data_IF_050389064447
#
_entry.id   IF_050389064447
#
_cell.length_a   1.000
_cell.length_b   1.000
_cell.length_c   1.000
_cell.angle_alpha   90.00
_cell.angle_beta   90.00
_cell.angle_gamma   90.00
#
_symmetry.space_group_name_H-M   'P 1'
#
loop_
_entity.id
_entity.type
_entity.pdbx_description
1 polymer ?
#
# COMPACT_ATOMS: atom_id res chain seq x y z
N UNK A 1 19.26 32.93 16.19
CA UNK A 1 18.10 32.13 15.48
C UNK A 1 18.64 30.89 16.12
N UNK A 2 17.66 30.30 17.18
CA UNK A 2 18.13 29.37 18.31
C UNK A 2 16.96 27.79 17.35
N UNK A 3 17.35 26.77 16.68
CA UNK A 3 16.54 26.42 16.12
C UNK A 3 15.79 25.41 17.31
N UNK A 4 14.63 25.27 17.97
CA UNK A 4 14.37 24.90 18.80
C UNK A 4 13.98 22.77 18.11
N UNK A 5 15.04 22.02 18.76
CA UNK A 5 15.01 20.56 18.02
C UNK A 5 13.80 20.18 18.66
N UNK A 6 13.08 19.85 17.47
CA UNK A 6 11.81 19.05 17.78
C UNK A 6 12.69 17.62 17.32
N UNK A 7 12.21 16.71 18.94
CA UNK A 7 12.42 15.69 18.77
C UNK A 7 12.67 14.82 18.33
N UNK A 8 13.86 14.43 17.35
CA UNK A 8 14.01 13.49 16.67
C UNK A 8 13.23 11.97 16.73
N UNK A 9 11.92 11.66 16.43
CA UNK A 9 11.54 10.53 16.80
C UNK A 9 12.29 9.49 16.25
N UNK A 10 12.91 8.29 16.38
CA UNK A 10 13.73 7.30 16.13
C UNK A 10 12.72 6.26 15.62
N UNK A 11 12.77 5.72 14.57
CA UNK A 11 12.26 4.70 14.08
C UNK A 11 11.70 3.67 15.31
N UNK A 12 12.91 3.21 16.01
CA UNK A 12 12.59 2.27 17.08
C UNK A 12 11.93 2.60 17.87
N UNK A 13 11.62 3.55 18.47
CA UNK A 13 10.79 4.53 19.20
C UNK A 13 9.45 4.28 18.90
N UNK A 14 8.97 4.45 17.32
CA UNK A 14 7.78 4.27 16.80
C UNK A 14 7.52 2.53 16.99
N UNK A 15 8.65 1.96 16.49
CA UNK A 15 8.32 0.28 16.74
C UNK A 15 7.43 -0.04 17.97
N UNK A 16 8.45 0.52 19.04
CA UNK A 16 8.13 -0.13 20.60
C UNK A 16 7.05 0.55 20.79
N UNK A 17 6.75 2.08 20.95
CA UNK A 17 5.16 2.35 21.03
C UNK A 17 3.93 1.33 20.07
N UNK A 18 3.79 1.32 18.93
CA UNK A 18 3.00 0.30 17.87
C UNK A 18 2.61 -0.95 18.54
N UNK A 19 4.02 -1.32 19.25
CA UNK A 19 4.14 -2.91 19.94
C UNK A 19 3.34 -3.35 20.97
N UNK A 20 2.72 -1.76 21.57
CA UNK A 20 1.99 -1.62 23.21
C UNK A 20 0.66 -1.25 22.20
N UNK A 21 0.40 -0.69 21.59
CA UNK A 21 -1.11 -0.06 21.57
C UNK A 21 -2.00 -1.49 21.11
N UNK A 22 -3.23 -1.10 22.25
CA UNK A 22 -4.36 -1.61 21.32
C UNK A 22 -5.17 -0.75 20.69
N UNK A 23 -6.03 -0.60 19.90
CA UNK A 23 -6.78 0.46 19.08
C UNK A 23 -8.12 0.00 18.58
N UNK A 24 -9.33 -0.48 19.30
CA UNK A 24 -10.06 -1.25 18.80
C UNK A 24 -11.27 -0.45 17.80
N UNK A 25 -11.19 0.81 17.79
CA UNK A 25 -11.55 1.85 17.04
C UNK A 25 -10.81 2.35 15.93
N UNK A 26 -9.50 1.51 15.93
CA UNK A 26 -8.14 2.26 14.44
C UNK A 26 -9.12 1.83 12.95
N UNK A 27 -9.44 2.65 11.87
CA UNK A 27 -10.31 2.92 10.93
C UNK A 27 -8.82 2.71 10.15
N UNK A 28 -7.77 3.87 10.52
CA UNK A 28 -6.41 4.42 9.51
C UNK A 28 -5.66 4.22 10.18
N UNK A 29 -4.52 3.25 9.68
CA UNK A 29 -3.22 3.16 10.03
C UNK A 29 -2.19 4.07 8.86
N UNK A 30 -1.64 4.80 9.15
CA UNK A 30 0.11 5.40 8.37
C UNK A 30 0.91 5.29 8.95
N UNK A 31 1.65 4.70 8.52
CA UNK A 31 3.04 4.65 9.22
C UNK A 31 4.18 4.61 8.28
N UNK A 32 4.08 5.94 7.31
CA UNK A 32 4.90 6.47 5.93
C UNK A 32 5.63 7.98 6.33
N UNK A 33 5.85 8.15 7.04
CA UNK A 33 6.75 9.60 6.87
C UNK A 33 7.67 9.78 7.62
N UNK A 34 8.41 8.37 8.27
CA UNK A 34 9.33 7.59 8.92
C UNK A 34 10.33 7.16 7.92
N UNK A 35 11.64 6.98 8.14
CA UNK A 35 12.89 5.89 7.18
C UNK A 35 12.78 4.91 8.40
N UNK A 36 12.48 3.84 7.71
CA UNK A 36 12.51 2.79 8.25
C UNK A 36 13.50 2.03 7.05
N UNK A 37 14.55 1.20 7.73
CA UNK A 37 15.41 -0.37 7.35
C UNK A 37 14.47 -1.35 6.59
N UNK A 38 14.83 -1.85 5.90
CA UNK A 38 14.01 -3.00 5.19
C UNK A 38 14.30 -4.13 6.24
N UNK A 39 15.44 -3.92 6.83
CA UNK A 39 14.94 -5.40 8.30
C UNK A 39 14.31 -4.97 9.49
N UNK A 40 13.65 -3.51 9.19
CA UNK A 40 12.83 -3.14 10.55
C UNK A 40 11.29 -3.96 10.60
N UNK A 41 10.75 -4.48 12.22
CA UNK A 41 9.59 -5.41 12.05
C UNK A 41 8.34 -4.29 11.93
N UNK A 42 8.51 -3.59 11.62
CA UNK A 42 7.58 -2.77 11.20
C UNK A 42 5.82 -3.63 10.52
N UNK A 43 6.38 -4.63 9.86
CA UNK A 43 5.35 -5.17 8.89
C UNK A 43 4.55 -6.13 10.01
N UNK A 44 5.18 -6.67 10.82
CA UNK A 44 5.00 -7.93 12.15
C UNK A 44 3.80 -7.04 13.47
N UNK A 45 4.84 -5.66 13.36
CA UNK A 45 4.37 -5.08 14.63
C UNK A 45 3.02 -4.49 14.21
N UNK A 46 2.64 -4.34 12.51
CA UNK A 46 1.52 -4.29 12.62
C UNK A 46 0.47 -4.69 12.48
N UNK A 47 1.11 -6.18 11.72
CA UNK A 47 0.13 -7.44 11.82
C UNK A 47 -0.77 -8.11 13.50
N UNK A 48 0.70 -7.39 14.37
CA UNK A 48 0.32 -7.93 15.55
C UNK A 48 -0.88 -6.75 16.21
N UNK A 49 -0.13 -5.38 15.83
CA UNK A 49 -1.38 -4.27 16.18
C UNK A 49 -2.74 -4.31 15.60
N UNK A 50 -3.05 -4.98 14.21
CA UNK A 50 -4.34 -5.05 14.14
C UNK A 50 -5.04 -6.45 14.63
N UNK A 51 -4.26 -7.58 14.80
CA UNK A 51 -4.81 -8.78 15.58
C UNK A 51 -5.09 -8.12 16.97
N UNK A 52 -4.36 -7.89 18.01
CA UNK A 52 -4.64 -7.61 19.04
C UNK A 52 -5.82 -6.22 19.15
N UNK A 53 -5.68 -5.73 18.06
CA UNK A 53 -6.68 -4.17 18.60
C UNK A 53 -8.45 -5.03 18.02
N UNK A 54 -8.40 -6.30 16.86
CA UNK A 54 -9.53 -6.56 16.27
C UNK A 54 -10.05 -5.60 15.53
N UNK A 55 -9.55 -4.47 15.49
CA UNK A 55 -10.45 -3.35 14.72
C UNK A 55 -10.36 -3.34 13.41
N UNK A 56 -11.50 -2.52 12.67
CA UNK A 56 -12.08 -2.93 11.17
C UNK A 56 -11.49 -2.22 10.17
N UNK A 57 -10.19 -1.94 10.19
CA UNK A 57 -9.19 -1.01 9.12
C UNK A 57 -9.59 -0.89 7.77
N UNK A 58 -9.62 0.20 7.40
CA UNK A 58 -10.29 0.41 6.18
C UNK A 58 -9.37 1.09 5.44
N UNK A 59 -8.20 1.62 5.98
CA UNK A 59 -6.93 2.66 5.39
C UNK A 59 -5.86 2.27 5.97
N UNK A 60 -4.68 1.30 5.42
CA UNK A 60 -3.41 1.03 5.81
C UNK A 60 -1.86 1.93 4.64
N UNK A 61 -1.77 2.32 5.35
CA UNK A 61 -0.15 3.00 4.37
C UNK A 61 1.14 2.78 5.86
N UNK A 62 1.72 1.98 4.48
CA UNK A 62 3.40 1.43 4.82
C UNK A 62 4.53 1.95 4.39
N UNK A 63 5.70 2.46 4.92
CA UNK A 63 6.05 2.86 4.63
C UNK A 63 7.09 1.85 3.14
N UNK A 64 7.95 2.62 1.85
CA UNK A 64 8.16 1.92 1.07
C UNK A 64 9.34 1.14 0.91
N UNK A 65 10.19 1.01 2.15
CA UNK A 65 10.72 0.19 2.20
C UNK A 65 10.90 -1.09 2.94
N UNK A 66 9.28 -1.23 3.75
CA UNK A 66 9.34 -2.19 4.37
C UNK A 66 8.37 -3.19 3.44
N UNK A 67 8.62 -4.21 3.49
CA UNK A 67 7.92 -5.38 2.62
C UNK A 67 7.78 -6.59 3.75
N UNK A 68 6.89 -7.32 3.34
CA UNK A 68 6.19 -8.88 3.87
C UNK A 68 7.16 -9.83 3.49
N UNK A 69 7.80 -10.41 4.47
CA UNK A 69 8.88 -11.41 4.88
C UNK A 69 8.61 -12.82 3.91
N UNK A 70 7.11 -12.98 3.59
CA UNK A 70 6.72 -13.88 2.66
C UNK A 70 5.34 -13.99 2.25
N UNK A 71 4.71 -14.87 1.42
CA UNK A 71 3.26 -14.69 0.93
C UNK A 71 2.19 -14.91 1.97
N UNK A 72 2.75 -15.74 2.66
CA UNK A 72 2.00 -16.14 3.90
C UNK A 72 1.57 -14.86 4.73
N UNK A 73 2.70 -14.46 5.18
CA UNK A 73 2.78 -12.85 6.56
C UNK A 73 1.90 -12.10 5.00
N UNK A 74 1.89 -11.79 4.22
CA UNK A 74 0.95 -11.03 3.20
C UNK A 74 -0.62 -11.18 3.58
N UNK A 75 -0.98 -12.68 3.02
CA UNK A 75 -2.07 -13.01 3.62
C UNK A 75 -2.96 -12.61 4.49
N UNK A 76 -1.83 -13.12 5.72
CA UNK A 76 -2.14 -12.96 6.93
C UNK A 76 -3.06 -11.34 7.11
N UNK A 77 -2.01 -10.23 6.94
CA UNK A 77 -2.60 -8.76 6.93
C UNK A 77 -3.46 -8.66 6.23
N UNK A 78 -3.66 -9.28 4.86
CA UNK A 78 -4.97 -9.39 4.19
C UNK A 78 -6.38 -9.69 4.67
N UNK A 79 -6.43 -11.22 5.70
CA UNK A 79 -7.35 -11.91 5.86
C UNK A 79 -8.05 -11.16 7.38
N UNK A 80 -7.14 -10.02 8.19
CA UNK A 80 -7.17 -9.30 9.06
C UNK A 80 -7.88 -7.96 8.71
N UNK A 81 -8.06 -7.50 7.84
CA UNK A 81 -8.78 -6.47 7.05
C UNK A 81 -9.79 -6.60 6.22
N UNK A 82 -10.50 -7.67 6.34
CA UNK A 82 -11.76 -7.98 5.35
C UNK A 82 -12.25 -6.21 4.56
N UNK A 83 -12.71 -5.18 5.76
CA UNK A 83 -13.02 -3.76 5.36
C UNK A 83 -12.26 -3.26 4.76
N UNK A 84 -10.90 -3.47 4.32
CA UNK A 84 -9.83 -2.94 3.57
C UNK A 84 -10.22 -2.25 2.42
N UNK A 85 -10.44 -0.45 2.38
CA UNK A 85 -10.95 0.05 1.17
C UNK A 85 -9.41 0.67 -0.01
N UNK A 86 -8.11 1.29 1.16
CA UNK A 86 -7.30 1.65 1.02
C UNK A 86 -5.99 1.18 1.03
N UNK A 87 -5.31 0.73 0.35
CA UNK A 87 -3.77 -0.07 0.24
C UNK A 87 -2.58 0.60 -0.13
N UNK A 88 -2.09 1.58 0.34
CA UNK A 88 -0.78 1.86 0.04
C UNK A 88 0.78 0.98 0.48
N UNK A 89 1.66 0.63 -0.30
CA UNK A 89 2.51 -0.61 0.27
C UNK A 89 3.75 -0.64 -0.14
N UNK A 90 4.50 -0.97 0.30
CA UNK A 90 5.88 -1.43 -1.13
C UNK A 90 5.33 -2.22 -2.15
N UNK A 91 6.01 -2.71 -3.05
CA UNK A 91 5.32 -2.83 -4.34
C UNK A 91 5.65 -5.14 -3.93
N UNK A 92 4.30 -5.77 -3.83
CA UNK A 92 4.59 -7.20 -3.47
C UNK A 92 4.81 -8.07 -4.66
N UNK A 93 5.96 -9.12 -4.12
CA UNK A 93 6.25 -10.14 -5.09
C UNK A 93 5.04 -10.73 -6.13
N UNK A 94 5.44 -10.93 -7.63
CA UNK A 94 4.35 -11.60 -7.88
C UNK A 94 3.26 -12.85 -7.23
N UNK A 95 3.98 -13.44 -6.25
CA UNK A 95 2.92 -14.51 -5.99
C UNK A 95 2.22 -13.93 -4.57
N UNK A 96 2.88 -12.64 -4.54
CA UNK A 96 1.96 -11.86 -3.15
C UNK A 96 0.93 -11.00 -4.18
N UNK A 97 1.25 -10.54 -4.89
CA UNK A 97 0.06 -9.80 -6.09
C UNK A 97 -1.09 -10.46 -6.08
N UNK A 98 -0.62 -11.95 -6.90
CA UNK A 98 -1.31 -12.61 -7.13
C UNK A 98 -2.58 -12.66 -6.24
N UNK A 99 -2.26 -12.70 -4.91
CA UNK A 99 -3.49 -12.99 -3.50
C UNK A 99 -4.60 -11.74 -3.63
N UNK A 100 -3.61 -10.52 -4.34
CA UNK A 100 -5.61 -9.25 -4.48
C UNK A 100 -6.14 -9.78 -6.06
N UNK A 101 -5.83 -11.58 -6.00
CA UNK A 101 -7.37 -11.08 -7.46
C UNK A 101 -8.24 -11.44 -6.45
N UNK A 102 -9.34 -10.80 -6.66
CA UNK A 102 -11.14 -10.80 -5.93
C UNK A 102 -11.58 -12.27 -6.50
N UNK A 103 -11.19 -13.01 -6.44
CA UNK A 103 -12.03 -14.33 -6.73
C UNK A 103 -13.80 -14.12 -5.74
N UNK A 104 -14.64 -14.35 -6.63
CA UNK A 104 -16.17 -13.67 -6.01
C UNK A 104 -17.15 -14.96 -5.67
N UNK A 105 -16.34 -16.64 -6.38
CA UNK A 105 -17.06 -17.76 -5.73
C UNK A 105 -16.71 -18.18 -4.62
N UNK A 106 -15.67 -17.38 -3.91
CA UNK A 106 -15.08 -17.64 -2.72
C UNK A 106 -16.35 -17.67 -1.36
N UNK A 107 -16.42 -18.22 -0.57
CA UNK A 107 -16.94 -17.75 0.53
C UNK A 107 -16.49 -16.84 1.36
N UNK A 108 -15.24 -16.51 1.23
CA UNK A 108 -14.43 -15.66 2.05
C UNK A 108 -13.38 -14.90 1.18
N UNK A 109 -13.85 -14.37 0.12
CA UNK A 109 -12.81 -13.27 -0.12
C UNK A 109 -11.89 -12.52 0.08
N UNK A 110 -10.54 -12.23 -0.27
CA UNK A 110 -9.65 -11.64 -0.02
C UNK A 110 -9.64 -10.01 -0.12
N UNK A 111 -9.70 -9.18 0.91
CA UNK A 111 -10.03 -7.84 0.61
C UNK A 111 -10.58 -7.20 -0.34
N UNK A 112 -12.55 -7.71 0.12
CA UNK A 112 -13.52 -7.82 -1.05
C UNK A 112 -13.60 -6.31 -1.16
N UNK A 113 -13.49 -5.02 -0.13
CA UNK A 113 -14.06 -3.81 -0.42
C UNK A 113 -12.85 -3.06 -0.94
N UNK A 114 -11.41 -3.36 -1.04
CA UNK A 114 -10.49 -2.69 -1.75
C UNK A 114 -10.82 -1.90 -2.71
N UNK A 115 -10.46 -0.62 -2.90
CA UNK A 115 -10.85 0.42 -4.03
C UNK A 115 -9.83 1.23 -4.16
N UNK A 116 -8.81 1.17 -3.88
CA UNK A 116 -7.44 2.19 -3.98
C UNK A 116 -6.65 1.04 -3.38
N UNK A 117 -5.19 0.67 -4.42
CA UNK A 117 -3.65 0.19 -4.61
C UNK A 117 -2.72 1.28 -4.84
N UNK A 118 -2.20 1.73 -4.10
CA UNK A 118 -0.91 2.26 -4.12
C UNK A 118 0.53 1.00 -4.08
N UNK A 119 0.76 1.08 -5.26
CA UNK A 119 2.51 -0.28 -5.32
C UNK A 119 3.72 0.76 -5.20
N UNK A 120 4.19 0.68 -4.07
CA UNK A 120 5.93 1.34 -4.42
C UNK A 120 6.77 0.99 -4.38
N UNK A 121 7.85 1.16 -5.47
CA UNK A 121 8.94 1.15 -5.49
C UNK A 121 10.18 0.88 -4.23
N UNK A 122 11.12 0.28 -4.33
CA UNK A 122 11.52 0.09 -2.89
C UNK A 122 12.18 1.83 -2.95
N UNK A 123 11.80 2.60 -1.57
CA UNK A 123 13.08 3.96 -1.28
C UNK A 123 14.43 3.22 -1.21
N UNK A 124 15.05 2.72 -2.50
CA UNK A 124 16.76 2.56 -2.51
C UNK A 124 17.27 3.78 -1.61
N UNK A 125 18.27 3.90 -0.87
CA UNK A 125 19.02 4.79 -0.03
C UNK A 125 19.70 5.69 -1.45
N UNK A 126 18.88 6.50 -2.45
CA UNK A 126 19.69 7.19 -3.42
C UNK A 126 20.51 6.51 -4.73
N UNK A 127 20.69 5.24 -4.49
CA UNK A 127 21.75 4.82 -5.23
C UNK A 127 21.21 3.50 -5.26
N UNK A 128 21.75 3.12 -7.01
CA UNK A 128 21.10 1.44 -7.04
C UNK A 128 19.86 0.68 -7.02
N UNK A 129 18.81 1.67 -7.39
CA UNK A 129 17.26 0.89 -8.34
C UNK A 129 18.10 0.47 -9.77
N UNK A 130 18.46 -0.60 -10.37
CA UNK A 130 18.29 -0.90 -11.81
C UNK A 130 17.51 -0.69 -12.34
N UNK A 131 17.75 0.43 -13.34
CA UNK A 131 16.58 1.05 -13.96
C UNK A 131 15.57 0.12 -15.15
N UNK A 132 16.10 -1.36 -15.05
CA UNK A 132 15.44 -2.42 -15.93
C UNK A 132 14.75 -3.28 -15.38
N UNK A 133 14.84 -2.90 -13.47
CA UNK A 133 13.79 -3.59 -12.96
C UNK A 133 12.52 -3.81 -12.74
N UNK A 134 11.57 -4.74 -13.62
CA UNK A 134 10.59 -4.53 -13.55
C UNK A 134 9.89 -4.79 -12.22
N UNK A 135 9.49 -4.03 -11.28
CA UNK A 135 8.82 -4.21 -10.23
C UNK A 135 7.57 -5.08 -9.97
N UNK A 136 6.95 -5.03 -11.30
CA UNK A 136 5.14 -5.05 -11.18
C UNK A 136 5.38 -6.12 -12.75
N UNK A 137 5.12 -7.38 -12.88
CA UNK A 137 4.61 -7.81 -13.70
C UNK A 137 3.06 -7.55 -14.57
N UNK A 138 2.73 -7.00 -15.81
CA UNK A 138 2.10 -6.27 -16.06
C UNK A 138 0.96 -6.90 -16.34
N UNK A 139 0.73 -8.64 -16.60
CA UNK A 139 -0.46 -9.68 -16.86
C UNK A 139 -1.02 -9.87 -15.46
N UNK A 140 -0.37 -10.12 -14.37
CA UNK A 140 -0.72 -10.17 -13.67
C UNK A 140 -1.43 -8.97 -12.39
N UNK A 141 -0.55 -7.97 -12.93
CA UNK A 141 -1.39 -7.03 -11.94
C UNK A 141 -2.61 -6.56 -13.08
N UNK A 142 -2.46 -6.74 -14.31
CA UNK A 142 -3.85 -6.66 -15.32
C UNK A 142 -4.57 -7.59 -14.80
N UNK A 143 -4.79 -8.76 -14.47
CA UNK A 143 -5.51 -9.95 -13.71
C UNK A 143 -6.12 -9.26 -12.69
N UNK A 144 -5.76 -8.46 -11.48
CA UNK A 144 -5.74 -7.79 -10.25
C UNK A 144 -6.77 -6.79 -10.50
N UNK A 145 -6.69 -5.85 -11.39
CA UNK A 145 -7.61 -4.64 -11.88
C UNK A 145 -8.55 -5.47 -11.93
N UNK A 146 -8.57 -6.02 -13.55
CA UNK A 146 -9.84 -6.97 -14.08
C UNK A 146 -10.75 -7.43 -13.45
N UNK A 147 -10.13 -8.36 -12.41
CA UNK A 147 -11.31 -8.90 -11.09
C UNK A 147 -11.67 -8.52 -10.20
N UNK A 148 -11.50 -6.89 -10.01
CA UNK A 148 -11.64 -6.02 -9.16
C UNK A 148 -12.85 -4.85 -9.88
N UNK A 149 -12.86 -4.66 -11.24
CA UNK A 149 -13.51 -3.30 -11.51
C UNK A 149 -14.03 -4.28 -12.55
N UNK A 150 -14.45 -5.47 -12.74
CA UNK A 150 -15.38 -6.28 -13.58
C UNK A 150 -16.89 -5.93 -13.32
N UNK A 151 -17.41 -5.87 -12.26
CA UNK A 151 -18.60 -5.06 -12.24
C UNK A 151 -19.06 -3.16 -12.62
N UNK A 152 -17.78 -2.54 -12.64
CA UNK A 152 -17.94 -1.48 -13.28
C UNK A 152 -18.33 -1.27 -14.45
N UNK A 153 -18.29 -1.90 -15.22
CA UNK A 153 -18.11 -2.16 -16.73
C UNK A 153 -19.16 -2.54 -17.05
N UNK A 154 -20.32 -3.21 -16.62
CA UNK A 154 -21.80 -3.58 -16.93
C UNK A 154 -23.02 -1.94 -16.09
N UNK A 155 -22.50 -1.04 -15.81
CA UNK A 155 -23.03 0.21 -15.58
C UNK A 155 -22.65 1.06 -16.40
N UNK A 156 -23.24 1.54 -17.67
CA UNK A 156 -23.13 2.46 -18.67
C UNK A 156 -22.75 4.04 -18.32
N UNK A 157 -21.21 3.96 -18.12
CA UNK A 157 -20.10 4.70 -17.51
C UNK A 157 -18.73 4.75 -18.00
N UNK A 158 -18.28 5.53 -18.85
CA UNK A 158 -17.31 5.83 -19.56
C UNK A 158 -15.90 5.45 -18.41
N UNK A 159 -14.77 4.45 -19.22
CA UNK A 159 -13.91 4.45 -18.86
C UNK A 159 -12.85 4.26 -17.56
N UNK A 160 -12.47 3.15 -17.79
CA UNK A 160 -11.42 2.64 -16.75
C UNK A 160 -10.17 3.55 -16.99
N UNK A 161 -9.70 4.71 -15.95
CA UNK A 161 -8.15 5.30 -16.06
C UNK A 161 -7.56 4.06 -15.92
N UNK A 162 -6.80 3.41 -16.33
CA UNK A 162 -5.73 2.94 -15.83
C UNK A 162 -4.37 3.53 -16.58
N UNK A 163 -4.05 4.45 -14.91
CA UNK A 163 -2.96 5.29 -15.28
C UNK A 163 -1.26 4.93 -15.68
N UNK A 164 -0.98 4.46 -16.65
CA UNK A 164 0.06 4.18 -16.93
C UNK A 164 0.57 5.30 -17.18
N UNK A 165 1.38 6.07 -16.21
CA UNK A 165 2.48 6.86 -16.15
C UNK A 165 3.48 6.41 -16.76
N UNK A 166 3.94 6.46 -18.65
CA UNK A 166 5.15 6.40 -18.90
C UNK A 166 5.60 7.75 -19.56
N UNK A 167 6.36 8.69 -19.37
CA UNK A 167 6.84 9.80 -19.36
C UNK A 167 8.16 10.28 -18.88
N UNK A 168 9.29 10.10 -19.15
CA UNK A 168 10.35 10.61 -18.68
C UNK A 168 10.29 12.04 -17.98
N UNK A 169 10.86 12.46 -16.63
CA UNK A 169 11.70 13.41 -16.54
C UNK A 169 12.38 12.95 -14.69
N UNK A 170 13.03 13.22 -14.60
CA UNK A 170 13.74 13.75 -12.75
C UNK A 170 13.34 13.30 -11.71
N UNK A 171 14.16 11.98 -11.28
CA UNK A 171 13.80 11.44 -10.22
C UNK A 171 13.49 11.27 -9.03
N UNK A 172 13.10 9.58 -8.60
CA UNK A 172 12.92 9.01 -7.34
C UNK A 172 11.55 8.36 -6.93
N UNK A 173 10.64 8.76 -7.86
CA UNK A 173 9.05 7.43 -7.20
C UNK A 173 8.50 6.93 -9.56
N UNK A 174 8.20 5.53 -9.22
CA UNK A 174 7.77 5.02 -10.04
C UNK A 174 6.07 4.71 -9.42
N UNK A 175 5.00 5.39 -9.40
CA UNK A 175 3.85 5.44 -8.82
C UNK A 175 3.37 4.59 -9.55
N UNK A 176 2.38 3.62 -9.37
CA UNK A 176 1.52 2.99 -9.69
C UNK A 176 0.41 3.17 -9.16
N UNK A 177 -1.14 3.67 -9.42
CA UNK A 177 -2.43 3.90 -8.88
C UNK A 177 -3.10 3.09 -9.54
N UNK A 178 -3.73 2.33 -8.62
CA UNK A 178 -5.39 1.73 -9.08
C UNK A 178 -6.10 2.62 -8.65
N UNK A 179 -7.08 3.52 -9.42
CA UNK A 179 -8.48 4.09 -8.52
C UNK A 179 -9.56 3.33 -9.11
N UNK A 180 -10.15 2.46 -8.55
CA UNK A 180 -11.60 1.74 -8.65
C UNK A 180 -12.04 2.58 -7.68
N UNK A 181 -12.93 3.51 -8.15
CA UNK A 181 -14.24 4.28 -7.79
C UNK A 181 -15.00 4.82 -8.86
N UNK A 182 -16.33 4.58 -7.99
CA UNK A 182 -17.97 4.63 -8.71
C UNK A 182 -18.17 6.04 -8.22
N UNK A 183 -17.56 7.12 -7.90
CA UNK A 183 -18.43 8.85 -7.77
C UNK A 183 -16.71 9.26 -8.28
N UNK A 184 -16.87 10.41 -8.81
CA UNK A 184 -16.07 11.35 -9.19
C UNK A 184 -15.17 11.95 -8.47
N UNK A 185 -14.00 11.54 -8.20
CA UNK A 185 -12.95 12.55 -7.54
C UNK A 185 -11.39 11.73 -8.56
N UNK A 186 -10.65 12.53 -8.93
CA UNK A 186 -9.44 12.26 -9.69
C UNK A 186 -8.69 13.07 -8.53
N UNK A 187 -8.16 12.42 -7.87
CA UNK A 187 -6.80 12.84 -7.02
C UNK A 187 -5.07 12.79 -7.84
N UNK A 188 -5.04 14.10 -8.06
CA UNK A 188 -3.78 14.42 -8.63
C UNK A 188 -2.68 14.81 -7.46
N UNK A 189 -1.72 13.98 -6.85
CA UNK A 189 -0.85 14.28 -5.99
C UNK A 189 0.26 14.70 -7.01
N UNK A 190 0.78 15.87 -7.08
CA UNK A 190 1.79 16.53 -8.14
C UNK A 190 2.46 17.05 -6.96
N UNK A 191 3.66 16.33 -6.36
CA UNK A 191 4.69 16.86 -5.42
C UNK A 191 5.49 17.28 -6.08
N UNK A 192 5.48 18.66 -5.95
CA UNK A 192 6.43 19.61 -6.72
C UNK A 192 7.72 20.03 -5.79
N UNK A 193 8.35 20.01 -6.66
CA UNK A 193 9.76 20.89 -6.02
C UNK A 193 9.35 21.75 -4.76
N UNK A 194 10.49 21.96 -3.57
CA UNK A 194 10.45 23.08 -3.09
C UNK A 194 11.99 22.91 -3.38
N UNK A 195 12.60 24.13 -3.54
CA UNK A 195 13.92 24.53 -3.27
C UNK A 195 14.92 24.32 -2.55
#
# INVERSE_FOLDING_TARGET
MQYYGAAQIQPADVLLHLGQLTLPSLTHLKVYDIIFAPTDPLYEIVINLIQRSGCSLKSLRLHSNVAPESVEQFVNLLNLCPELEFMDVRTPTEDMLQKLWLDRTSPEPIVPKLKTLVLRAPSGSVWEVPRDRVFVVPPTFMRVVHSRTQDLLTSDQPAIQALSTSSCLSSRVQRYLLLISSQRTAYFELAGERY
#
